data_IF_131237259747
#
_entry.id   IF_131237259747
#
_cell.length_a   1.000
_cell.length_b   1.000
_cell.length_c   1.000
_cell.angle_alpha   90.00
_cell.angle_beta   90.00
_cell.angle_gamma   90.00
#
_symmetry.space_group_name_H-M   'P 1'
#
loop_
_entity.id
_entity.type
_entity.pdbx_description
1 polymer ?
#
# COMPACT_ATOMS: atom_id res chain seq x y z
N UNK A 1 -3.52 -1.08 -22.85
CA UNK A 1 -3.56 0.04 -21.98
C UNK A 1 -2.43 0.06 -21.33
N UNK A 2 -1.55 0.60 -20.72
CA UNK A 2 -0.08 1.14 -20.55
C UNK A 2 -0.59 1.45 -18.61
N UNK A 3 -0.63 0.50 -17.99
CA UNK A 3 -0.55 0.53 -16.27
C UNK A 3 -0.02 -0.63 -16.13
N UNK A 4 0.76 -0.59 -14.89
CA UNK A 4 1.11 -1.84 -13.54
C UNK A 4 -0.07 -2.71 -13.72
N UNK A 5 0.52 -4.14 -13.93
CA UNK A 5 -0.44 -5.50 -14.16
C UNK A 5 0.41 -6.48 -12.85
N UNK A 6 1.25 -5.99 -11.89
CA UNK A 6 1.68 -6.51 -10.95
C UNK A 6 2.40 -5.84 -10.10
N UNK A 7 1.72 -5.71 -8.88
CA UNK A 7 2.00 -4.88 -7.42
C UNK A 7 2.75 -5.95 -6.30
N UNK A 8 3.44 -5.49 -6.19
CA UNK A 8 3.94 -6.37 -5.06
C UNK A 8 4.04 -4.50 -3.28
N UNK A 9 3.36 -5.19 -2.46
CA UNK A 9 3.28 -4.34 -1.36
C UNK A 9 4.18 -4.55 -0.25
N UNK A 10 4.57 -3.98 -0.14
CA UNK A 10 5.78 -4.30 1.13
C UNK A 10 4.89 -3.64 2.45
N UNK A 11 4.64 -4.13 3.38
CA UNK A 11 4.85 -3.76 5.14
C UNK A 11 5.15 -4.75 5.96
N UNK A 12 5.99 -3.35 6.96
CA UNK A 12 6.35 -4.51 8.24
C UNK A 12 5.29 -4.65 8.93
N UNK A 13 3.98 -3.96 8.74
CA UNK A 13 3.09 -4.64 9.88
C UNK A 13 2.19 -5.79 9.02
N UNK A 14 2.79 -7.12 9.61
CA UNK A 14 1.88 -8.27 9.35
C UNK A 14 1.02 -8.79 9.83
N UNK A 15 0.38 -8.20 10.92
CA UNK A 15 -0.84 -8.03 11.23
C UNK A 15 -1.93 -7.95 9.99
N UNK A 16 -1.63 -6.33 9.43
CA UNK A 16 -2.52 -5.85 8.22
C UNK A 16 -2.26 -6.73 7.05
N UNK A 17 -0.99 -7.44 6.77
CA UNK A 17 -0.88 -7.80 5.53
C UNK A 17 -2.06 -9.09 5.80
N UNK A 18 -1.80 -10.09 7.38
CA UNK A 18 -2.68 -11.09 7.52
C UNK A 18 -4.30 -11.20 7.28
N UNK A 19 -4.67 -9.88 8.27
CA UNK A 19 -5.89 -9.20 7.89
C UNK A 19 -7.03 -9.05 6.43
N UNK A 20 -5.44 -8.49 5.94
CA UNK A 20 -5.93 -8.48 3.97
C UNK A 20 -6.02 -9.98 3.46
N UNK A 21 -5.21 -10.23 3.91
CA UNK A 21 -4.87 -11.71 2.83
C UNK A 21 -5.88 -12.78 3.45
N UNK A 22 -6.43 -12.95 4.72
CA UNK A 22 -7.35 -13.86 5.39
C UNK A 22 -8.74 -13.43 5.63
N UNK A 23 -8.68 -12.33 5.36
CA UNK A 23 -10.44 -11.27 5.02
C UNK A 23 -11.00 -11.39 6.94
N UNK A 24 -9.98 -11.25 7.85
CA UNK A 24 -10.25 -11.62 9.09
C UNK A 24 -10.18 -9.93 9.79
N UNK A 25 -11.30 -8.87 9.16
CA UNK A 25 -11.14 -7.85 9.86
C UNK A 25 -12.19 -7.69 11.50
N UNK A 26 -11.21 -7.10 12.46
CA UNK A 26 -12.00 -7.44 13.60
C UNK A 26 -13.03 -5.80 13.70
N UNK A 27 -14.44 -5.95 13.14
CA UNK A 27 -15.05 -5.02 13.38
C UNK A 27 -14.98 -3.36 13.39
N UNK A 28 -13.75 -3.01 13.52
CA UNK A 28 -13.74 -1.19 13.46
C UNK A 28 -12.90 -1.15 12.47
N UNK A 29 -12.46 -1.89 11.45
CA UNK A 29 -11.82 -1.24 9.81
C UNK A 29 -12.33 -2.44 9.19
N UNK A 30 -13.73 -2.73 8.63
CA UNK A 30 -14.06 -3.77 7.85
C UNK A 30 -14.36 -3.27 6.48
N UNK A 31 -14.66 -1.76 6.70
CA UNK A 31 -14.72 -1.01 5.40
C UNK A 31 -13.60 -0.70 4.60
N UNK A 32 -12.28 -0.35 5.21
CA UNK A 32 -11.00 0.15 4.92
C UNK A 32 -10.48 -1.51 4.21
N UNK A 33 -10.52 -2.26 5.09
CA UNK A 33 -10.54 -3.87 4.64
C UNK A 33 -10.84 -4.32 3.51
N UNK A 34 -11.91 -3.86 3.12
CA UNK A 34 -13.20 -4.53 2.14
C UNK A 34 -12.47 -3.64 1.02
N UNK A 35 -12.01 -2.41 1.18
CA UNK A 35 -11.81 -1.24 -0.60
C UNK A 35 -10.79 -1.69 -0.68
N UNK A 36 -9.66 -2.10 0.02
CA UNK A 36 -8.13 -2.71 -0.12
C UNK A 36 -8.19 -4.59 -0.86
N UNK A 37 -8.97 -4.93 -0.50
CA UNK A 37 -9.97 -6.26 -0.89
C UNK A 37 -9.98 -6.19 -2.43
N UNK A 38 -11.16 -4.86 -2.49
CA UNK A 38 -11.62 -4.35 -4.51
C UNK A 38 -11.09 -4.20 -4.97
N UNK A 39 -9.72 -3.80 -4.12
CA UNK A 39 -8.65 -3.15 -5.36
C UNK A 39 -7.78 -4.27 -5.46
N UNK A 40 -7.31 -4.93 -5.16
CA UNK A 40 -6.72 -6.22 -5.20
C UNK A 40 -7.42 -7.17 -5.98
N UNK A 41 -8.80 -7.45 -6.21
CA UNK A 41 -9.44 -8.26 -7.21
C UNK A 41 -9.89 -7.64 -8.74
N UNK A 42 -8.81 -6.29 -8.73
CA UNK A 42 -9.05 -5.70 -10.24
C UNK A 42 -8.18 -6.81 -11.21
N UNK A 43 -8.09 -6.25 -12.42
CA UNK A 43 -7.39 -7.24 -13.20
C UNK A 43 -5.70 -7.04 -12.97
N UNK A 44 -4.83 -7.00 -12.09
CA UNK A 44 -3.31 -7.25 -11.58
C UNK A 44 -3.42 -8.26 -10.42
N UNK A 45 -2.17 -8.82 -10.53
CA UNK A 45 -1.47 -9.35 -9.82
C UNK A 45 -1.12 -8.48 -8.77
N UNK A 46 -1.74 -9.17 -7.41
CA UNK A 46 -1.06 -8.22 -6.20
C UNK A 46 -0.34 -9.38 -5.14
N UNK A 47 0.92 -9.11 -4.98
CA UNK A 47 1.74 -9.70 -3.88
C UNK A 47 2.03 -9.06 -2.45
N UNK A 48 1.92 -9.54 -1.88
CA UNK A 48 2.09 -9.45 -0.04
C UNK A 48 3.57 -9.61 0.50
N UNK A 49 4.77 -8.83 0.77
CA UNK A 49 5.64 -9.00 1.20
C UNK A 49 6.23 -8.07 2.54
N UNK A 50 5.82 -9.34 3.61
CA UNK A 50 6.68 -8.77 4.98
C UNK A 50 8.12 -8.12 4.79
N UNK A 51 8.03 -7.09 5.20
CA UNK A 51 9.50 -6.20 5.28
C UNK A 51 9.98 -5.72 7.08
N UNK A 52 11.14 -5.73 7.07
CA UNK A 52 11.96 -5.27 8.43
C UNK A 52 10.85 -3.50 8.14
N UNK A 53 11.15 -3.09 9.73
CA UNK A 53 10.58 -1.57 9.30
C UNK A 53 11.93 -0.83 8.97
N UNK A 54 12.94 -1.17 9.20
CA UNK A 54 14.32 -0.42 8.41
C UNK A 54 14.13 -0.76 7.63
N UNK A 55 13.93 -1.20 6.80
CA UNK A 55 13.50 -1.30 5.25
C UNK A 55 12.66 -0.76 4.64
N UNK A 56 11.44 -0.37 5.47
CA UNK A 56 10.26 0.71 5.08
C UNK A 56 10.72 2.12 5.21
N UNK A 57 11.80 2.55 5.16
CA UNK A 57 12.31 4.02 5.57
C UNK A 57 11.80 5.43 4.73
N UNK A 58 11.02 4.90 3.44
CA UNK A 58 10.67 5.76 2.55
C UNK A 58 9.41 5.99 3.41
N UNK A 59 8.63 4.88 3.27
CA UNK A 59 7.07 5.30 3.78
C UNK A 59 6.57 5.72 5.20
N UNK A 60 8.27 5.68 6.19
CA UNK A 60 8.22 6.15 7.77
C UNK A 60 8.72 7.63 7.12
N UNK A 61 9.42 7.38 6.37
CA UNK A 61 9.62 9.48 5.92
C UNK A 61 8.58 10.10 5.95
N UNK A 62 7.61 9.76 4.63
CA UNK A 62 6.38 10.01 4.31
C UNK A 62 5.72 10.38 5.14
N UNK A 63 5.10 9.15 6.13
CA UNK A 63 4.19 9.31 7.61
C UNK A 63 4.48 10.39 8.49
N UNK A 64 5.80 10.38 8.51
CA UNK A 64 6.70 11.85 9.22
C UNK A 64 6.04 13.04 9.00
N UNK A 65 6.61 13.08 7.61
CA UNK A 65 6.48 14.37 6.89
C UNK A 65 4.77 15.08 6.59
N UNK A 66 4.24 13.97 6.46
CA UNK A 66 2.51 14.00 6.56
C UNK A 66 2.19 14.26 7.64
N UNK A 67 2.59 13.80 9.04
CA UNK A 67 1.98 14.47 10.21
C UNK A 67 2.54 15.96 10.39
N UNK A 68 3.22 16.65 9.79
CA UNK A 68 3.70 17.95 10.13
C UNK A 68 2.87 18.44 8.69
N UNK A 69 1.53 18.19 7.71
CA UNK A 69 1.54 19.10 7.04
C UNK A 69 1.97 18.45 5.48
N UNK A 70 1.30 17.49 5.05
CA UNK A 70 1.38 17.10 3.31
C UNK A 70 -0.04 17.32 2.81
N UNK A 71 -0.15 18.80 2.74
CA UNK A 71 -0.87 19.50 1.54
C UNK A 71 -1.32 18.64 0.14
N UNK A 72 -0.33 18.19 -0.46
CA UNK A 72 -0.46 17.51 -1.81
C UNK A 72 0.31 16.14 -1.47
N UNK A 73 -0.48 15.31 -2.49
CA UNK A 73 0.18 14.13 -2.85
C UNK A 73 1.28 14.34 -4.57
N UNK A 74 1.68 15.11 -4.66
CA UNK A 74 2.43 15.32 -5.91
C UNK A 74 2.84 13.65 -6.54
N UNK A 75 2.11 12.86 -7.50
CA UNK A 75 2.45 11.64 -8.18
C UNK A 75 3.95 12.01 -9.36
N UNK A 76 4.88 12.01 -9.41
CA UNK A 76 5.57 11.71 -10.73
C UNK A 76 5.22 10.87 -11.43
N UNK A 77 4.39 11.06 -12.18
CA UNK A 77 5.06 9.93 -13.73
C UNK A 77 5.91 9.81 -14.21
N UNK A 78 6.92 9.00 -14.23
CA UNK A 78 8.44 8.31 -14.96
C UNK A 78 8.64 9.55 -15.70
N UNK A 79 9.78 10.30 -15.56
CA UNK A 79 10.49 11.31 -16.74
C UNK A 79 10.49 10.83 -17.98
N UNK A 80 10.23 11.32 -18.98
CA UNK A 80 9.86 11.26 -20.36
C UNK A 80 11.15 11.18 -21.13
N UNK A 81 11.61 9.72 -21.59
CA UNK A 81 12.89 9.79 -21.55
C UNK A 81 13.37 10.69 -22.65
N UNK A 82 14.98 11.03 -22.47
CA UNK A 82 15.57 11.23 -23.75
C UNK A 82 16.71 11.20 -23.95
#
# INVERSE_FOLDING_TARGET
>A
EKGYRNVEIESENSLLIAIIQNELATNNNYNEVRLIQDWCLMDWEVKFRQILKESNGVADRITKEARDEIDQLIIHEEPLGA
#
